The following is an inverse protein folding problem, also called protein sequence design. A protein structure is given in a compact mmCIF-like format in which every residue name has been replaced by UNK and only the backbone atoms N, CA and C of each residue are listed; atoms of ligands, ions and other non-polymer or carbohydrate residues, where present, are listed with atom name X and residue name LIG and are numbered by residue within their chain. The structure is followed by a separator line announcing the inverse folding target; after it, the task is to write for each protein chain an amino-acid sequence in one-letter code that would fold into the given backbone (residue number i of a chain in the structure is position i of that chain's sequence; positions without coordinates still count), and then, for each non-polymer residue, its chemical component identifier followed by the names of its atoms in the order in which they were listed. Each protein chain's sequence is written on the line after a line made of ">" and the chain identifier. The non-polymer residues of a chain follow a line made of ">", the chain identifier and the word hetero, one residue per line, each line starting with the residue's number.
data_IF_331271738178
#
_entry.id   IF_331271738178
#
_cell.length_a   1.000
_cell.length_b   1.000
_cell.length_c   1.000
_cell.angle_alpha   90.00
_cell.angle_beta   90.00
_cell.angle_gamma   90.00
#
_symmetry.space_group_name_H-M   'P 1'
#
loop_
_entity.id
_entity.type
_entity.pdbx_description
1 polymer ?
#
# COMPACT_ATOMS: atom_id res chain seq x y z
N UNK A 1 8.16 -13.63 -6.16
CA UNK A 1 8.47 -12.54 -7.22
C UNK A 1 8.16 -11.20 -6.52
N UNK A 2 7.03 -10.63 -5.96
CA UNK A 2 7.30 -9.66 -5.41
C UNK A 2 8.47 -9.22 -4.13
N UNK A 3 8.69 -10.22 -3.53
CA UNK A 3 9.82 -9.84 -2.56
C UNK A 3 11.40 -9.93 -3.02
N UNK A 4 11.44 -10.64 -4.02
CA UNK A 4 12.61 -11.05 -4.77
C UNK A 4 12.49 -9.87 -5.63
N UNK A 5 11.93 -9.32 -6.13
CA UNK A 5 11.65 -7.46 -6.92
C UNK A 5 12.24 -6.60 -5.69
N UNK A 6 12.10 -6.16 -4.63
CA UNK A 6 12.33 -5.66 -3.31
C UNK A 6 13.80 -5.56 -2.76
N UNK A 7 13.94 -6.73 -2.88
CA UNK A 7 15.23 -7.62 -2.16
C UNK A 7 16.74 -6.91 -3.29
N UNK A 8 15.89 -6.95 -4.70
CA UNK A 8 16.93 -6.33 -5.67
C UNK A 8 16.94 -4.59 -5.73
N UNK A 9 16.45 -4.27 -5.16
CA UNK A 9 15.87 -2.81 -5.27
C UNK A 9 14.40 -2.22 -5.93
N UNK A 10 14.18 -3.10 -6.44
CA UNK A 10 12.92 -2.68 -7.86
C UNK A 10 11.98 -2.04 -6.58
N UNK A 11 10.46 -2.23 -7.26
CA UNK A 11 9.43 -1.08 -7.06
C UNK A 11 8.18 -2.29 -7.09
N UNK A 12 7.03 -2.63 -6.30
CA UNK A 12 6.13 -3.19 -6.44
C UNK A 12 4.82 -3.12 -8.02
N UNK A 13 5.48 -1.97 -8.32
CA UNK A 13 4.75 -1.04 -9.48
C UNK A 13 5.27 -0.22 -10.24
N UNK A 14 5.77 -0.14 -11.35
CA UNK A 14 6.25 0.44 -11.95
C UNK A 14 5.04 1.54 -12.63
N UNK A 15 3.59 1.13 -13.12
CA UNK A 15 2.79 2.21 -13.43
C UNK A 15 1.22 1.42 -13.11
N UNK A 16 0.94 0.22 -12.93
CA UNK A 16 -0.34 -0.70 -12.63
C UNK A 16 -1.13 -0.09 -10.90
N UNK A 17 -0.18 0.38 -10.42
CA UNK A 17 -0.45 0.77 -8.68
C UNK A 17 -0.75 -0.93 -7.98
N UNK A 18 -0.97 -0.80 -7.12
CA UNK A 18 -1.24 -1.92 -5.57
C UNK A 18 -2.08 -2.55 -5.91
N UNK A 19 -3.41 -1.85 -6.32
CA UNK A 19 -5.08 -2.47 -5.88
C UNK A 19 -5.27 -3.83 -4.21
N UNK A 20 -6.01 -4.54 -4.78
CA UNK A 20 -5.90 -5.80 -4.33
C UNK A 20 -4.34 -6.41 -3.56
N UNK A 21 -4.27 -6.60 -5.04
CA UNK A 21 -3.09 -7.85 -5.43
C UNK A 21 -1.95 -7.56 -4.78
N UNK A 22 -1.26 -6.38 -4.47
CA UNK A 22 0.11 -6.62 -4.39
C UNK A 22 0.09 -5.73 -2.79
N UNK A 23 -1.36 -5.21 -1.87
CA UNK A 23 -1.39 -4.67 -0.94
C UNK A 23 -0.16 -5.43 0.63
N UNK A 24 -0.53 -6.80 0.24
CA UNK A 24 0.14 -7.65 1.14
C UNK A 24 1.83 -7.08 1.58
N UNK A 25 2.20 -6.93 0.10
CA UNK A 25 4.01 -6.22 0.46
C UNK A 25 3.81 -4.56 0.44
N UNK A 26 3.24 -3.76 0.77
CA UNK A 26 3.21 -2.38 0.26
C UNK A 26 4.01 -2.01 1.59
N UNK A 27 4.17 -2.48 2.96
CA UNK A 27 4.30 -2.21 4.33
C UNK A 27 5.92 -2.64 3.79
N UNK A 28 6.57 -3.76 3.12
CA UNK A 28 8.21 -3.60 2.86
C UNK A 28 8.39 -2.73 2.09
N UNK A 29 7.76 -2.17 1.10
CA UNK A 29 8.39 -1.08 0.26
C UNK A 29 8.42 0.23 0.73
N UNK A 30 7.45 0.35 1.90
CA UNK A 30 7.36 1.75 2.05
C UNK A 30 8.13 1.38 3.62
N UNK A 31 7.88 0.68 4.49
CA UNK A 31 8.24 0.53 6.07
C UNK A 31 7.18 1.54 6.77
N UNK A 32 7.37 1.64 7.98
CA UNK A 32 6.01 1.57 8.86
C UNK A 32 5.62 3.33 8.93
N UNK A 33 6.74 4.10 8.61
CA UNK A 33 6.52 5.70 8.97
C UNK A 33 5.63 5.52 7.83
N UNK A 34 5.85 5.70 6.73
CA UNK A 34 4.91 6.19 5.12
C UNK A 34 3.80 5.13 5.32
N UNK A 35 3.67 3.78 5.66
CA UNK A 35 2.68 3.21 5.26
C UNK A 35 1.47 3.43 6.47
N UNK A 36 2.11 4.14 7.50
CA UNK A 36 1.13 4.96 8.54
C UNK A 36 0.90 6.20 8.04
N UNK A 37 1.48 6.91 8.07
CA UNK A 37 1.58 8.25 7.14
C UNK A 37 0.35 8.56 5.99
N UNK A 38 0.19 7.75 5.02
CA UNK A 38 -0.38 7.13 3.95
C UNK A 38 -2.38 6.92 4.78
N UNK A 39 -2.12 6.06 5.42
CA UNK A 39 -3.21 5.53 6.00
C UNK A 39 -3.93 7.03 6.89
N UNK A 40 -3.24 7.57 7.51
CA UNK A 40 -3.45 8.49 8.26
C UNK A 40 -4.41 9.81 7.33
N UNK A 41 -3.45 9.86 6.16
CA UNK A 41 -4.25 11.20 5.15
C UNK A 41 -5.63 10.36 4.80
N UNK A 42 -5.61 8.77 4.23
CA UNK A 42 -6.86 8.49 4.02
C UNK A 42 -7.75 8.35 4.92
N UNK A 43 -7.49 8.58 6.56
CA UNK A 43 -8.72 8.85 7.37
C UNK A 43 -9.12 10.03 7.16
N UNK A 44 -8.62 11.27 6.93
CA UNK A 44 -8.90 12.63 7.03
C UNK A 44 -9.85 12.68 6.04
N UNK A 45 -9.72 11.77 4.78
CA UNK A 45 -10.72 12.21 3.91
C UNK A 45 -11.84 11.38 3.55
N UNK A 46 -11.80 10.44 4.56
CA UNK A 46 -12.52 8.86 4.35
C UNK A 46 -12.93 8.15 5.61
N UNK A 47 -13.39 9.61 6.69
CA UNK A 47 -13.55 8.59 7.87
C UNK A 47 -14.52 7.29 8.15
N UNK A 48 -15.19 7.12 7.20
CA UNK A 48 -16.40 5.96 7.09
C UNK A 48 -15.76 5.01 6.38
N UNK A 49 -14.58 4.91 6.14
CA UNK A 49 -13.75 4.11 5.09
C UNK A 49 -15.24 3.31 4.05
N UNK A 50 -15.79 4.24 3.22
CA UNK A 50 -16.24 3.67 1.84
C UNK A 50 -16.10 3.80 0.75
N UNK A 51 -14.41 4.44 0.68
CA UNK A 51 -14.27 4.50 -0.71
C UNK A 51 -13.10 3.26 -0.65
N UNK A 52 -13.18 2.74 -1.80
CA UNK A 52 -12.40 1.18 -1.87
C UNK A 52 -12.07 0.88 -1.04
N UNK A 53 -12.58 0.48 0.69
CA UNK A 53 -13.09 -0.29 0.96
C UNK A 53 -12.02 -1.74 1.42
N UNK A 54 -10.40 -2.25 1.74
CA UNK A 54 -9.62 -3.10 1.49
C UNK A 54 -8.67 -3.10 0.04
N UNK A 55 -9.00 -2.18 -0.80
CA UNK A 55 -7.74 -1.67 -1.64
C UNK A 55 -6.75 -0.94 -1.20
N UNK A 56 -5.21 -1.21 -1.36
CA UNK A 56 -4.10 -0.03 -0.71
C UNK A 56 -3.78 -1.13 0.90
N UNK A 57 -4.45 -0.81 1.21
CA UNK A 57 -4.77 -0.87 2.76
C UNK A 57 -5.71 -1.96 3.20
N UNK A 58 -5.72 -3.11 4.28
CA UNK A 58 -6.44 -4.02 4.60
C UNK A 58 -7.88 -3.65 5.51
N UNK A 59 -7.80 -2.46 5.81
CA UNK A 59 -9.16 -2.04 6.48
C UNK A 59 -10.59 -2.25 5.79
#
# INVERSE_FOLDING_TARGET
>A
MFQAALALGGTLSGEHGIGLLKRRWLGDELGDRQYELQRQIKRVFDPKNILNRGKVFAE
#
